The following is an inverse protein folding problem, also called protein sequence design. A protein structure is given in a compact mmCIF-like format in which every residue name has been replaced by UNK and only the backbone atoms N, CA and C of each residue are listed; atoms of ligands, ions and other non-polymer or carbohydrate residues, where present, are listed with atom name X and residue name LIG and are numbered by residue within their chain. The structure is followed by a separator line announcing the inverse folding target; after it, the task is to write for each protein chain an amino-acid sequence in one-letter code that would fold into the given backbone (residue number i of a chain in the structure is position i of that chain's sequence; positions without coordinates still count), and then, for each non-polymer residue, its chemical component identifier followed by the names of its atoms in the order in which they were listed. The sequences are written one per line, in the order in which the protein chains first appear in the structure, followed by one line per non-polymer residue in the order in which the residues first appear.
data_IF_315266569366
#
_entry.id   IF_315266569366
#
_cell.length_a   1.000
_cell.length_b   1.000
_cell.length_c   1.000
_cell.angle_alpha   90.00
_cell.angle_beta   90.00
_cell.angle_gamma   90.00
#
_symmetry.space_group_name_H-M   'P 1'
#
loop_
_entity.id
_entity.type
_entity.pdbx_description
1 polymer ?
#
# COMPACT_ATOMS: atom_id res chain seq x y z
N UNK A 1 29.46 0.57 -2.61
CA UNK A 1 28.85 0.26 -3.46
C UNK A 1 29.61 0.92 -4.75
N UNK A 2 29.60 0.53 -5.49
CA UNK A 2 30.46 1.23 -7.43
C UNK A 2 29.31 2.11 -7.51
N UNK A 3 29.44 3.29 -8.15
CA UNK A 3 28.55 4.18 -8.75
C UNK A 3 27.77 4.16 -9.57
N UNK A 4 27.79 2.82 -10.04
CA UNK A 4 27.08 2.35 -11.30
C UNK A 4 26.28 1.75 -10.77
N UNK A 5 26.20 1.05 -9.72
CA UNK A 5 24.52 0.45 -8.46
C UNK A 5 24.09 1.53 -8.27
N UNK A 6 24.59 2.73 -7.86
CA UNK A 6 23.57 4.32 -7.44
C UNK A 6 22.96 4.47 -7.85
N UNK A 7 23.32 4.49 -9.40
CA UNK A 7 22.67 4.86 -10.31
C UNK A 7 21.72 4.05 -10.65
N UNK A 8 21.78 2.99 -11.15
CA UNK A 8 20.71 1.66 -11.29
C UNK A 8 19.78 1.81 -9.82
N UNK A 9 19.81 2.04 -8.60
CA UNK A 9 18.81 1.85 -7.45
C UNK A 9 18.18 3.73 -7.85
N UNK A 10 18.94 4.45 -8.08
CA UNK A 10 18.23 5.73 -8.40
C UNK A 10 17.42 5.20 -9.31
N UNK A 11 17.89 4.92 -10.72
CA UNK A 11 16.45 4.66 -11.76
C UNK A 11 15.44 4.05 -11.66
N UNK A 12 15.54 3.03 -10.41
CA UNK A 12 14.83 2.14 -10.22
C UNK A 12 13.31 2.11 -9.76
N UNK A 13 14.16 3.43 -8.12
CA UNK A 13 13.19 4.09 -7.77
C UNK A 13 12.39 4.73 -8.77
N UNK A 14 12.94 5.97 -8.90
CA UNK A 14 11.92 6.74 -10.34
C UNK A 14 10.92 5.82 -10.90
N UNK A 15 11.59 4.48 -11.42
CA UNK A 15 10.61 3.73 -12.55
C UNK A 15 9.42 3.62 -11.80
N UNK A 16 10.14 2.53 -10.24
CA UNK A 16 8.78 2.31 -8.92
C UNK A 16 7.97 3.46 -8.70
N UNK A 17 8.32 4.88 -8.74
CA UNK A 17 7.26 5.81 -8.57
C UNK A 17 6.72 5.98 -9.60
N UNK A 18 7.22 5.85 -10.98
CA UNK A 18 6.24 6.48 -11.99
C UNK A 18 5.10 5.39 -11.83
N UNK A 19 5.63 4.23 -11.61
CA UNK A 19 4.31 2.87 -11.78
C UNK A 19 3.54 3.16 -10.91
N UNK A 20 3.66 3.31 -9.78
CA UNK A 20 2.86 3.73 -8.80
C UNK A 20 1.88 4.98 -9.07
N UNK A 21 2.22 6.34 -10.08
CA UNK A 21 1.45 7.18 -10.41
C UNK A 21 0.65 6.42 -11.07
N UNK A 22 0.87 5.85 -12.12
CA UNK A 22 0.63 5.18 -13.56
C UNK A 22 -0.61 4.22 -13.21
N UNK A 23 -0.30 2.66 -12.65
CA UNK A 23 -0.85 2.05 -12.54
C UNK A 23 -2.08 2.22 -11.13
N UNK A 24 -1.54 3.44 -10.32
CA UNK A 24 -2.37 3.14 -9.26
C UNK A 24 -2.96 1.66 -7.99
N UNK A 25 -4.35 2.39 -7.71
CA UNK A 25 -5.06 0.46 -7.35
C UNK A 25 -4.31 -0.87 -8.09
N UNK A 26 -4.40 -0.08 -9.38
CA UNK A 26 -4.21 -1.53 -10.23
C UNK A 26 -2.90 -2.14 -10.13
N UNK A 27 -2.42 -1.74 -9.72
CA UNK A 27 -1.15 -2.13 -9.31
C UNK A 27 -0.60 -3.45 -8.36
N UNK A 28 -1.61 -3.26 -7.67
CA UNK A 28 -2.06 -4.34 -6.14
C UNK A 28 -2.33 -5.40 -7.19
N UNK A 29 -3.90 -5.09 -8.22
CA UNK A 29 -4.49 -6.44 -8.73
C UNK A 29 -3.51 -7.13 -10.17
N UNK A 30 -2.53 -6.26 -10.44
CA UNK A 30 -1.85 -6.64 -11.09
C UNK A 30 -0.92 -7.81 -10.81
N UNK A 31 0.16 -7.49 -9.56
CA UNK A 31 1.39 -8.28 -8.68
C UNK A 31 0.24 -9.39 -8.25
N UNK A 32 -1.15 -9.05 -7.50
CA UNK A 32 -1.86 -10.84 -7.04
C UNK A 32 -2.27 -11.70 -8.63
N UNK A 33 -2.68 -11.24 -9.56
CA UNK A 33 -2.60 -12.18 -10.91
C UNK A 33 -0.79 -12.58 -11.41
N UNK A 34 0.06 -12.07 -11.18
CA UNK A 34 1.00 -12.22 -11.51
C UNK A 34 1.66 -13.62 -10.46
N UNK A 35 1.43 -13.05 -9.08
CA UNK A 35 1.79 -14.06 -8.08
C UNK A 35 0.63 -15.33 -8.43
N UNK A 36 -0.47 -15.44 -8.76
CA UNK A 36 -1.07 -16.11 -9.07
C UNK A 36 -0.45 -16.95 -10.18
N UNK A 37 -0.37 -16.53 -11.23
CA UNK A 37 0.61 -17.14 -12.23
C UNK A 37 1.66 -18.07 -12.04
N UNK A 38 2.27 -17.46 -11.30
CA UNK A 38 3.94 -17.37 -11.18
C UNK A 38 3.61 -19.03 -10.08
N UNK A 39 2.98 -19.03 -9.25
CA UNK A 39 2.39 -20.56 -8.42
C UNK A 39 1.82 -21.61 -8.86
N UNK A 40 1.22 -20.76 -10.23
CA UNK A 40 0.46 -22.41 -11.30
C UNK A 40 1.70 -22.78 -12.11
N UNK A 41 2.76 -21.99 -12.81
CA UNK A 41 3.89 -21.81 -12.98
C UNK A 41 4.79 -22.88 -12.35
N UNK A 42 5.09 -22.58 -10.95
CA UNK A 42 6.01 -23.35 -9.81
C UNK A 42 5.25 -24.80 -9.92
N UNK A 43 3.97 -24.92 -9.59
CA UNK A 43 3.09 -25.83 -9.26
C UNK A 43 3.25 -26.84 -10.38
N UNK A 44 3.28 -26.26 -11.54
CA UNK A 44 3.33 -27.29 -12.86
C UNK A 44 5.07 -28.35 -12.69
N UNK A 45 5.80 -26.90 -12.74
CA UNK A 45 7.53 -27.21 -12.45
C UNK A 45 7.75 -28.83 -11.05
N UNK A 46 7.07 -28.61 -10.26
CA UNK A 46 6.81 -29.66 -9.05
C UNK A 46 6.11 -31.04 -9.63
N UNK A 47 5.05 -30.80 -10.69
CA UNK A 47 4.48 -32.02 -11.12
C UNK A 47 5.66 -32.76 -12.19
N UNK A 48 6.30 -32.05 -12.52
CA UNK A 48 7.25 -32.57 -13.33
C UNK A 48 8.63 -32.66 -12.90
N UNK A 49 9.13 -32.88 -11.72
CA UNK A 49 9.66 -32.68 -10.40
C UNK A 49 9.19 -34.63 -9.67
N UNK A 50 8.09 -35.01 -9.81
CA UNK A 50 7.63 -35.80 -9.45
C UNK A 50 6.87 -35.59 -8.04
N UNK A 51 7.02 -34.36 -7.49
CA UNK A 51 6.34 -33.89 -6.28
C UNK A 51 5.00 -33.25 -6.18
N UNK A 52 4.25 -34.16 -6.45
CA UNK A 52 2.45 -33.79 -7.22
C UNK A 52 1.79 -33.43 -5.79
N UNK A 53 2.14 -33.62 -4.58
CA UNK A 53 0.80 -32.77 -3.63
C UNK A 53 1.53 -31.48 -3.18
N UNK A 54 2.57 -31.26 -3.85
CA UNK A 54 3.41 -30.18 -4.01
C UNK A 54 2.62 -28.96 -4.90
N UNK A 55 2.75 -30.07 -5.95
CA UNK A 55 2.19 -29.11 -7.44
C UNK A 55 1.29 -28.93 -7.39
N UNK A 56 0.20 -29.54 -7.32
CA UNK A 56 -1.37 -29.48 -6.79
C UNK A 56 -1.83 -28.28 -6.05
N UNK A 57 -1.24 -28.30 -4.89
CA UNK A 57 -1.35 -27.57 -3.79
C UNK A 57 -0.77 -26.03 -4.59
N UNK A 58 -0.07 -26.01 -4.85
CA UNK A 58 0.55 -24.72 -5.40
C UNK A 58 -0.29 -24.50 -6.66
N UNK A 59 -0.81 -25.39 -7.84
CA UNK A 59 -1.66 -24.12 -8.98
C UNK A 59 -2.73 -23.94 -8.21
N UNK A 60 -3.49 -25.31 -6.83
CA UNK A 60 -5.07 -24.30 -6.72
C UNK A 60 -4.85 -22.96 -5.77
N UNK A 61 -3.33 -22.62 -5.31
CA UNK A 61 -3.49 -21.71 -4.22
C UNK A 61 -3.15 -20.99 -5.60
N UNK A 62 -2.45 -20.61 -6.56
CA UNK A 62 -2.40 -20.02 -7.25
C UNK A 62 -3.45 -19.40 -8.10
N UNK A 63 -4.30 -20.56 -8.93
CA UNK A 63 -5.39 -20.03 -8.66
C UNK A 63 -6.50 -19.05 -8.46
N UNK A 64 -6.49 -19.52 -6.76
CA UNK A 64 -7.48 -18.44 -5.97
C UNK A 64 -6.70 -17.22 -6.03
N UNK A 65 -5.50 -16.91 -5.54
CA UNK A 65 -5.06 -15.52 -5.84
C UNK A 65 -5.13 -14.96 -7.13
N UNK A 66 -5.21 -16.05 -8.35
CA UNK A 66 -5.23 -14.81 -9.66
C UNK A 66 -6.53 -14.72 -9.48
N UNK A 67 -7.72 -15.38 -9.46
CA UNK A 67 -9.20 -14.98 -9.70
C UNK A 67 -9.57 -14.48 -8.50
N UNK A 68 -9.06 -14.53 -7.53
CA UNK A 68 -10.36 -13.87 -5.93
C UNK A 68 -9.26 -12.68 -4.76
N UNK A 69 -7.80 -12.87 -5.65
CA UNK A 69 -6.79 -12.16 -4.88
C UNK A 69 -7.55 -10.42 -4.87
N UNK A 70 -8.17 -10.09 -5.93
CA UNK A 70 -8.59 -8.91 -5.92
C UNK A 70 -9.62 -8.41 -5.57
N UNK A 71 -10.46 -9.25 -5.02
CA UNK A 71 -11.88 -9.26 -4.16
C UNK A 71 -11.08 -9.30 -2.65
N UNK A 72 -10.22 -10.41 -2.10
CA UNK A 72 -9.35 -10.36 -1.06
C UNK A 72 -8.95 -9.15 -0.39
N UNK A 73 -8.10 -8.29 -1.30
CA UNK A 73 -7.97 -7.25 -0.81
C UNK A 73 -8.72 -6.07 -0.44
N UNK A 74 -10.02 -5.65 -1.42
CA UNK A 74 -10.81 -4.91 -1.02
C UNK A 74 -11.61 -5.35 -0.23
N UNK A 75 -12.19 -6.58 0.39
CA UNK A 75 -12.50 -6.30 1.78
C UNK A 75 -12.19 -6.04 2.52
N UNK A 76 -10.49 -6.52 2.90
CA UNK A 76 -9.55 -6.06 4.19
C UNK A 76 -9.76 -4.59 3.94
N UNK A 77 -9.41 -3.95 3.16
CA UNK A 77 -10.08 -2.12 2.92
C UNK A 77 -10.98 -1.91 3.67
N UNK A 78 -12.07 -2.47 3.55
CA UNK A 78 -13.30 -2.56 4.25
C UNK A 78 -13.20 -2.47 5.48
N UNK A 79 -12.68 -3.81 6.20
CA UNK A 79 -12.04 -3.87 7.65
C UNK A 79 -11.67 -2.39 7.88
N UNK A 80 -10.40 -2.50 7.19
CA UNK A 80 -9.72 -1.58 7.95
C UNK A 80 -10.16 -0.08 8.00
N UNK A 81 -11.30 0.58 6.71
CA UNK A 81 -12.43 1.72 6.88
C UNK A 81 -13.47 1.13 8.36
N UNK A 82 -14.01 0.29 8.52
CA UNK A 82 -14.47 0.31 10.00
C UNK A 82 -13.95 0.40 11.33
N UNK A 83 -12.13 -0.23 11.19
CA UNK A 83 -11.90 -0.24 11.99
C UNK A 83 -11.25 1.27 12.41
N UNK A 84 -10.87 1.67 11.58
CA UNK A 84 -10.24 3.85 11.58
C UNK A 84 -11.98 4.17 11.71
N UNK A 85 -13.03 3.88 11.33
CA UNK A 85 -13.92 4.55 11.96
C UNK A 85 -14.21 4.50 13.74
N UNK A 86 -14.14 3.28 13.81
CA UNK A 86 -14.64 3.10 15.33
C UNK A 86 -13.56 3.73 16.26
N UNK A 87 -11.95 3.42 15.89
CA UNK A 87 -11.05 4.14 16.49
C UNK A 87 -10.93 5.72 16.18
N UNK A 88 -11.76 6.21 15.36
CA UNK A 88 -11.62 7.69 15.53
C UNK A 88 -12.56 8.59 16.57
N UNK A 89 -13.60 7.79 16.29
CA UNK A 89 -15.13 7.74 17.32
C UNK A 89 -14.72 7.92 18.36
N UNK A 90 -13.71 6.37 18.93
CA UNK A 90 -13.90 6.59 20.90
C UNK A 90 -12.53 7.32 20.69
N UNK A 91 -11.74 7.62 19.97
CA UNK A 91 -10.51 8.94 20.11
C UNK A 91 -11.47 10.21 20.35
N UNK A 92 -12.37 10.51 19.25
CA UNK A 92 -12.82 11.87 18.93
C UNK A 92 -14.14 11.67 20.82
N UNK A 93 -14.43 10.51 21.23
CA UNK A 93 -15.59 10.70 22.73
C UNK A 93 -14.31 10.71 23.69
N UNK A 94 -13.28 10.07 23.40
CA UNK A 94 -12.33 10.05 25.02
C UNK A 94 -11.70 11.29 25.20
N UNK A 95 -11.31 12.08 23.92
CA UNK A 95 -10.88 13.81 23.75
C UNK A 95 -12.08 14.49 24.58
N UNK A 96 -13.60 14.51 24.26
CA UNK A 96 -14.85 15.10 24.71
C UNK A 96 -14.47 14.83 25.99
N UNK A 97 -14.82 13.63 26.48
CA UNK A 97 -15.01 13.34 27.53
C UNK A 97 -13.95 13.42 28.96
N UNK A 98 -12.81 13.50 28.33
CA UNK A 98 -11.99 14.11 29.41
C UNK A 98 -11.42 15.62 28.96
N UNK A 99 -12.28 16.51 28.44
CA UNK A 99 -11.66 17.57 28.42
C UNK A 99 -10.72 18.17 28.47
N UNK A 100 -10.05 17.36 27.49
CA UNK A 100 -8.27 17.72 26.74
C UNK A 100 -8.12 19.30 26.70
N UNK A 101 -7.08 19.46 27.39
CA UNK A 101 -6.65 20.90 27.28
C UNK A 101 -5.05 21.39 27.54
N UNK A 102 -4.43 21.65 26.20
CA UNK A 102 -2.90 21.10 26.18
C UNK A 102 -2.53 22.56 26.87
N UNK A 103 -1.23 22.49 27.05
CA UNK A 103 -0.86 24.19 27.30
C UNK A 103 -0.99 25.03 26.45
N UNK A 104 -0.54 24.93 24.90
CA UNK A 104 -1.65 25.69 24.16
C UNK A 104 -2.10 25.52 23.27
N UNK A 105 -3.22 26.60 22.78
CA UNK A 105 -4.36 26.34 22.21
C UNK A 105 -4.25 25.54 20.76
N UNK A 106 -3.47 25.28 20.42
CA UNK A 106 -3.08 25.42 19.18
C UNK A 106 -2.74 23.56 19.16
N UNK A 107 -2.45 23.20 20.20
CA UNK A 107 -2.22 21.52 20.68
C UNK A 107 -3.18 20.83 21.11
N UNK A 108 -4.04 22.18 21.65
CA UNK A 108 -5.74 21.66 22.18
C UNK A 108 -6.11 21.16 20.65
N UNK A 109 -6.34 21.99 19.45
CA UNK A 109 -7.14 21.96 18.83
C UNK A 109 -6.79 21.03 17.88
N UNK A 110 -5.37 20.65 17.61
CA UNK A 110 -4.85 19.38 17.09
C UNK A 110 -4.68 18.29 17.67
N UNK A 111 -5.38 18.15 18.45
CA UNK A 111 -5.88 17.02 19.60
C UNK A 111 -6.83 16.82 18.80
N UNK A 112 -8.30 17.81 18.79
CA UNK A 112 -9.34 17.38 18.38
C UNK A 112 -9.48 17.09 17.07
N UNK A 113 -8.49 17.60 16.20
CA UNK A 113 -8.38 17.29 14.70
C UNK A 113 -8.19 16.36 13.90
N UNK A 114 -6.86 15.52 14.73
CA UNK A 114 -6.40 14.19 14.35
C UNK A 114 -7.47 13.32 14.44
N UNK A 115 -8.51 13.07 15.19
CA UNK A 115 -9.76 12.02 15.56
C UNK A 115 -10.61 12.26 14.71
N UNK A 116 -11.16 13.43 14.06
CA UNK A 116 -12.49 14.34 12.88
C UNK A 116 -11.20 13.62 11.52
N UNK A 117 -9.98 13.79 11.22
CA UNK A 117 -9.43 13.51 10.51
C UNK A 117 -9.67 11.89 10.31
N UNK A 118 -9.20 11.34 10.99
CA UNK A 118 -9.28 10.18 11.14
C UNK A 118 -11.11 9.50 10.33
N UNK A 119 -11.89 9.92 11.33
CA UNK A 119 -13.02 9.69 10.76
C UNK A 119 -13.36 9.62 8.94
N UNK A 120 -12.99 11.24 8.89
CA UNK A 120 -12.74 11.75 7.43
C UNK A 120 -12.33 10.45 6.69
N UNK A 121 -10.88 10.16 6.91
CA UNK A 121 -10.39 9.00 5.59
C UNK A 121 -10.92 8.16 6.01
N UNK A 122 -12.01 7.50 7.45
CA UNK A 122 -12.25 6.12 7.26
C UNK A 122 -13.72 6.45 6.21
N UNK A 123 -14.22 7.36 6.37
CA UNK A 123 -15.44 7.40 5.41
C UNK A 123 -14.88 7.97 3.70
N UNK A 124 -13.86 7.87 3.75
CA UNK A 124 -13.22 8.36 2.31
C UNK A 124 -12.93 7.00 1.90
N UNK A 125 -12.23 5.65 2.68
CA UNK A 125 -12.14 4.31 2.40
C UNK A 125 -13.39 3.87 2.17
N UNK A 126 -14.09 3.92 3.44
CA UNK A 126 -15.69 3.60 3.33
C UNK A 126 -16.56 4.02 1.54
N UNK A 127 -16.40 4.76 1.47
CA UNK A 127 -17.53 5.31 0.45
C UNK A 127 -16.99 5.42 -0.78
N UNK A 128 -15.08 5.75 -1.16
CA UNK A 128 -14.50 6.25 -2.14
C UNK A 128 -13.49 5.01 -2.33
N UNK A 129 -13.35 4.06 -1.79
CA UNK A 129 -12.25 3.21 -1.43
C UNK A 129 -11.24 3.07 -2.90
N UNK A 130 -11.76 3.33 -3.98
CA UNK A 130 -11.05 2.88 -5.32
C UNK A 130 -10.58 4.26 -5.42
N UNK A 131 -11.20 5.65 -5.22
CA UNK A 131 -10.64 6.60 -5.43
C UNK A 131 -9.40 7.21 -4.57
N UNK A 132 -9.64 6.71 -3.31
CA UNK A 132 -8.58 6.96 -2.00
C UNK A 132 -7.58 6.10 -1.80
N UNK A 133 -7.51 5.04 -2.29
CA UNK A 133 -6.64 4.27 -2.63
C UNK A 133 -5.98 4.81 -3.97
N UNK A 134 -6.17 4.82 -4.99
CA UNK A 134 -5.78 5.94 -5.82
C UNK A 134 -4.94 6.77 -5.79
N UNK A 135 -5.64 7.84 -4.94
CA UNK A 135 -4.80 8.94 -4.47
C UNK A 135 -3.56 8.79 -3.56
N UNK A 136 -3.75 7.98 -2.62
CA UNK A 136 -2.49 7.57 -1.66
C UNK A 136 -1.63 6.70 -2.65
N UNK A 137 -1.50 6.03 -3.59
CA UNK A 137 -0.83 5.44 -4.48
C UNK A 137 0.11 6.74 -5.77
N UNK A 138 -0.74 7.61 -5.66
CA UNK A 138 -0.32 8.75 -6.85
C UNK A 138 0.94 9.62 -5.76
N UNK A 139 0.21 9.93 -4.27
CA UNK A 139 1.20 10.57 -3.68
C UNK A 139 2.14 10.32 -3.29
N UNK A 140 2.00 9.14 -2.59
CA UNK A 140 2.97 7.76 -2.59
C UNK A 140 4.55 7.95 -4.19
N UNK A 141 3.40 7.89 -5.02
CA UNK A 141 4.40 7.17 -5.92
C UNK A 141 5.35 9.02 -6.39
N UNK A 142 4.57 9.89 -6.24
CA UNK A 142 5.15 11.38 -6.56
C UNK A 142 6.51 11.36 -5.03
N UNK A 143 6.24 10.88 -3.96
CA UNK A 143 7.09 10.91 -3.27
C UNK A 143 8.55 10.32 -3.24
N UNK A 144 7.92 9.19 -3.71
CA UNK A 144 9.03 8.02 -4.56
C UNK A 144 10.16 8.55 -5.58
N UNK A 145 9.19 9.15 -6.38
CA UNK A 145 9.85 9.66 -7.69
C UNK A 145 11.19 10.92 -7.24
N UNK A 146 10.99 12.11 -6.05
CA UNK A 146 11.40 12.61 -5.52
C UNK A 146 12.47 12.26 -5.51
N UNK A 147 12.23 11.37 -4.16
CA UNK A 147 13.72 10.49 -3.79
C UNK A 147 14.34 9.32 -4.31
N UNK A 148 14.07 9.24 -5.72
CA UNK A 148 15.04 8.76 -6.36
C UNK A 148 15.37 9.58 -6.71
N UNK A 149 15.10 10.76 -7.50
CA UNK A 149 15.78 11.94 -8.15
C UNK A 149 17.21 12.50 -6.97
N UNK A 150 16.76 12.49 -5.97
CA UNK A 150 17.29 12.72 -5.01
C UNK A 150 18.72 12.12 -4.22
N UNK A 151 18.21 10.77 -4.75
CA UNK A 151 19.25 9.50 -4.74
C UNK A 151 20.41 10.03 -6.11
N UNK A 152 20.09 10.19 -7.18
CA UNK A 152 20.54 10.25 -8.48
C UNK A 152 21.53 11.51 -8.49
N UNK A 153 21.16 12.82 -8.41
CA UNK A 153 22.03 13.65 -7.65
C UNK A 153 22.99 13.57 -6.79
N UNK A 154 22.70 12.45 -5.63
CA UNK A 154 23.81 12.68 -4.48
C UNK A 154 24.96 11.72 -5.02
N UNK A 155 24.48 10.05 -5.85
CA UNK A 155 25.38 9.92 -6.32
C UNK A 155 26.49 10.62 -7.37
N UNK A 156 25.85 11.35 -8.55
CA UNK A 156 26.44 12.27 -9.82
C UNK A 156 27.50 13.57 -8.93
N UNK A 157 27.15 13.99 -7.74
CA UNK A 157 28.18 14.80 -6.87
C UNK A 157 29.03 13.81 -6.29
N UNK A 158 29.01 12.75 -5.72
CA UNK A 158 30.22 11.56 -5.33
C UNK A 158 30.65 11.06 -6.12
N UNK A 159 30.59 11.49 -7.39
CA UNK A 159 31.54 11.18 -8.77
C UNK A 159 32.39 12.81 -9.03
#
# INVERSE_FOLDING_TARGET
MKTSQKVVAAALTIALGVLLIVLKSGLVNLVLVGLGVMLIVLGILNIVDKLVPLGVTKIVIGALVALFGGLFWKVMLYIVAALLLIYGILQLYGRIKLKVKCSRTIDTIIAYAAPVLCIVIALLLFFNQGGTINWIFVVSGVFTVIEGVLMLIDSLRKN
#
